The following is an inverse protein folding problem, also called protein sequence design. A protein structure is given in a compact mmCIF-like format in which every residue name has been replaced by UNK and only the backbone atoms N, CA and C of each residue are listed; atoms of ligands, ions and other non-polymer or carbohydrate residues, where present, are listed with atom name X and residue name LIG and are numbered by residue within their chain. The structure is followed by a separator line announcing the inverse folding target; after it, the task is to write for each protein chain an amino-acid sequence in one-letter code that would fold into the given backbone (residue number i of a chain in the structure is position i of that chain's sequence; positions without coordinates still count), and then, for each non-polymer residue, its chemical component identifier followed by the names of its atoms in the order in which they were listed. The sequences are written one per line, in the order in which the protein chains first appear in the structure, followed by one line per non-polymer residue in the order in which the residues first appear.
data_IF_267747622895
#
_entry.id   IF_267747622895
#
_cell.length_a   1.000
_cell.length_b   1.000
_cell.length_c   1.000
_cell.angle_alpha   90.00
_cell.angle_beta   90.00
_cell.angle_gamma   90.00
#
_symmetry.space_group_name_H-M   'P 1'
#
loop_
_entity.id
_entity.type
_entity.pdbx_description
1 polymer ?
#
# COMPACT_ATOMS: atom_id res chain seq x y z
N UNK A 1 -6.89 40.95 -64.92
CA UNK A 1 -6.95 39.88 -64.10
C UNK A 1 -5.80 40.18 -63.47
N UNK A 2 -5.85 40.59 -62.22
CA UNK A 2 -6.58 40.62 -60.96
C UNK A 2 -6.03 39.60 -60.45
N UNK A 3 -4.74 40.01 -59.26
CA UNK A 3 -5.15 40.12 -57.74
C UNK A 3 -5.17 39.08 -57.11
N UNK A 4 -4.92 39.14 -55.92
CA UNK A 4 -5.18 38.87 -54.57
C UNK A 4 -5.50 37.24 -54.16
N UNK A 5 -5.31 36.51 -52.80
CA UNK A 5 -4.27 37.47 -51.96
C UNK A 5 -4.24 36.26 -50.74
N UNK A 6 -3.00 35.88 -50.31
CA UNK A 6 -2.59 35.56 -48.98
C UNK A 6 -3.63 34.83 -47.59
N UNK A 7 -3.19 34.34 -46.66
CA UNK A 7 -3.60 34.00 -45.24
C UNK A 7 -3.96 32.46 -45.59
N UNK A 8 -3.59 31.59 -44.91
CA UNK A 8 -2.67 31.01 -42.93
C UNK A 8 -1.84 30.64 -42.87
N UNK A 9 -0.29 30.81 -42.58
CA UNK A 9 0.06 30.15 -41.39
C UNK A 9 -0.71 29.00 -40.54
N UNK A 10 0.56 28.02 -40.53
CA UNK A 10 0.10 26.66 -39.86
C UNK A 10 1.45 26.51 -39.16
N UNK A 11 1.96 26.98 -38.35
CA UNK A 11 2.79 26.36 -36.98
C UNK A 11 1.65 26.40 -35.57
N UNK A 12 2.08 25.31 -35.16
CA UNK A 12 1.04 24.97 -33.97
C UNK A 12 2.35 24.04 -33.64
N UNK A 13 3.03 24.87 -32.26
CA UNK A 13 3.69 23.93 -31.08
C UNK A 13 2.61 22.93 -30.04
N UNK A 14 3.33 21.91 -29.48
CA UNK A 14 2.86 20.84 -28.51
C UNK A 14 1.73 21.17 -27.16
N UNK A 15 1.39 20.13 -26.38
CA UNK A 15 1.62 19.02 -25.73
C UNK A 15 0.43 17.70 -25.98
N UNK A 16 1.32 16.60 -25.25
CA UNK A 16 0.37 15.89 -24.43
C UNK A 16 -0.09 14.79 -24.80
N UNK A 17 0.35 13.91 -23.39
CA UNK A 17 -0.42 13.17 -22.97
C UNK A 17 -1.70 11.67 -24.03
N UNK A 18 -1.06 10.39 -24.57
CA UNK A 18 -1.79 9.40 -25.14
C UNK A 18 -1.90 7.76 -24.74
N UNK A 19 -1.66 7.89 -22.88
CA UNK A 19 -1.94 6.28 -22.87
C UNK A 19 -2.54 5.20 -23.25
N UNK A 20 -2.02 4.31 -24.33
CA UNK A 20 -2.79 3.28 -24.87
C UNK A 20 -1.72 2.25 -24.83
N UNK A 21 -1.10 1.85 -23.47
CA UNK A 21 -0.73 -0.19 -23.33
C UNK A 21 -1.86 0.12 -22.58
N UNK A 22 -2.42 -1.10 -23.52
CA UNK A 22 -3.67 -1.63 -22.95
C UNK A 22 -2.80 -3.21 -23.11
N UNK A 23 -2.34 -3.38 -21.59
CA UNK A 23 -1.80 -4.47 -21.21
C UNK A 23 -2.95 -5.60 -20.83
N UNK A 24 -3.32 -6.57 -21.40
CA UNK A 24 -4.25 -7.73 -20.66
C UNK A 24 -3.14 -7.99 -19.72
N UNK A 25 -4.26 -7.88 -18.07
CA UNK A 25 -3.27 -8.15 -16.76
C UNK A 25 -2.97 -9.54 -17.11
N UNK A 26 -1.72 -9.85 -16.57
CA UNK A 26 -1.60 -11.47 -16.12
C UNK A 26 -2.44 -11.57 -14.69
N UNK A 27 -3.12 -12.35 -14.83
CA UNK A 27 -3.42 -13.02 -14.10
C UNK A 27 -2.61 -14.60 -13.52
N UNK A 28 -1.49 -13.83 -12.70
CA UNK A 28 -1.00 -14.47 -12.03
C UNK A 28 -0.75 -14.19 -10.69
N UNK A 29 -1.76 -14.87 -9.37
CA UNK A 29 -0.81 -15.14 -8.46
C UNK A 29 -0.34 -13.71 -7.37
N UNK A 30 0.55 -12.75 -7.68
CA UNK A 30 0.78 -12.28 -6.47
C UNK A 30 0.02 -10.82 -6.62
N UNK A 31 -0.16 -10.79 -5.51
CA UNK A 31 -1.13 -9.43 -4.79
C UNK A 31 -0.29 -7.79 -5.66
N UNK A 32 -0.96 -7.28 -6.43
CA UNK A 32 0.07 -6.28 -6.78
C UNK A 32 0.47 -5.09 -5.82
N UNK A 33 1.90 -5.14 -5.92
CA UNK A 33 2.54 -4.02 -4.79
C UNK A 33 1.52 -2.79 -4.13
N UNK A 34 1.31 -2.06 -5.30
CA UNK A 34 0.74 -0.97 -4.95
C UNK A 34 -1.08 -1.10 -4.21
N UNK A 35 -1.49 -2.46 -4.92
CA UNK A 35 -2.87 -2.73 -3.90
C UNK A 35 -2.48 -3.17 -2.45
N UNK A 36 -1.88 -3.80 -2.13
CA UNK A 36 -0.92 -4.66 -0.70
C UNK A 36 -0.61 -3.00 -0.05
N UNK A 37 -0.07 -2.07 -0.90
CA UNK A 37 0.51 -1.02 -0.22
C UNK A 37 -0.54 -0.25 0.22
N UNK A 38 -1.58 0.14 -0.78
CA UNK A 38 -3.28 0.71 -0.24
C UNK A 38 -3.70 -0.17 0.62
N UNK A 39 -3.36 -1.21 1.01
CA UNK A 39 -4.47 -2.17 2.06
C UNK A 39 -4.00 -1.85 3.30
N UNK A 40 -2.17 -1.95 3.32
CA UNK A 40 -1.54 -1.50 4.41
C UNK A 40 -1.58 0.15 4.69
N UNK A 41 -2.36 0.76 3.90
CA UNK A 41 -2.42 2.22 4.52
C UNK A 41 -4.00 2.59 5.58
N UNK A 42 -4.77 1.79 4.61
CA UNK A 42 -6.07 1.91 5.10
C UNK A 42 -6.46 1.33 6.43
N UNK A 43 -5.54 -0.15 6.55
CA UNK A 43 -5.68 -1.20 7.91
C UNK A 43 -5.21 -0.14 9.03
N UNK A 44 -3.75 0.21 8.86
CA UNK A 44 -2.95 0.64 9.57
C UNK A 44 -4.31 2.68 9.81
N UNK A 45 -4.52 3.08 9.23
CA UNK A 45 -5.53 4.25 9.58
C UNK A 45 -6.66 3.90 10.93
N UNK A 46 -7.13 2.57 10.80
CA UNK A 46 -7.94 2.34 11.79
C UNK A 46 -7.54 2.77 13.18
N UNK A 47 -6.37 3.10 13.65
CA UNK A 47 -6.02 3.38 14.54
C UNK A 47 -5.80 2.64 15.67
N UNK A 48 -5.46 1.02 15.41
CA UNK A 48 -5.18 0.10 16.28
C UNK A 48 -4.54 -1.21 15.66
N UNK A 49 -4.01 -2.08 16.17
CA UNK A 49 -4.22 -3.55 15.19
C UNK A 49 -5.80 -3.79 15.35
N UNK A 50 -5.84 -4.01 13.80
CA UNK A 50 -6.63 -4.85 13.44
C UNK A 50 -7.52 -6.01 14.14
N UNK A 51 -8.39 -5.67 15.12
CA UNK A 51 -9.04 -6.39 15.46
C UNK A 51 -10.41 -6.88 14.69
N UNK A 52 -10.64 -8.15 15.99
CA UNK A 52 -12.20 -8.89 14.66
C UNK A 52 -13.21 -7.84 15.07
N UNK A 53 -13.15 -7.06 14.24
CA UNK A 53 -14.76 -5.93 14.49
C UNK A 53 -14.52 -5.06 13.28
N UNK A 54 -13.51 -4.33 12.80
CA UNK A 54 -13.41 -3.54 11.28
C UNK A 54 -14.19 -4.10 10.64
N UNK A 55 -15.16 -3.50 10.17
CA UNK A 55 -15.78 -4.28 8.70
C UNK A 55 -15.33 -4.46 7.68
N UNK A 56 -14.59 -5.50 7.29
CA UNK A 56 -13.98 -5.92 6.40
C UNK A 56 -15.33 -5.86 4.75
N UNK A 57 -16.04 -5.40 4.87
CA UNK A 57 -17.17 -4.83 3.75
C UNK A 57 -16.63 -3.64 3.46
N UNK A 58 -16.40 -2.99 4.07
CA UNK A 58 -16.05 -1.21 4.07
C UNK A 58 -14.57 -1.10 3.58
N UNK A 59 -13.49 -2.11 4.32
CA UNK A 59 -12.47 -1.68 4.17
C UNK A 59 -12.26 -2.52 2.47
N UNK A 60 -12.52 -3.24 2.22
CA UNK A 60 -12.30 -3.89 0.80
C UNK A 60 -13.02 -3.20 -0.15
N UNK A 61 -14.11 -2.61 -0.18
CA UNK A 61 -14.72 -1.36 -0.71
C UNK A 61 -14.04 0.09 -1.09
N UNK A 62 -13.46 0.45 0.21
CA UNK A 62 -12.91 1.44 -0.20
C UNK A 62 -11.19 1.25 -0.68
N UNK A 63 -10.81 0.15 -0.58
CA UNK A 63 -9.87 -0.49 -1.29
C UNK A 63 -9.96 -0.89 -3.07
N UNK A 64 -10.92 -1.48 -3.24
CA UNK A 64 -11.48 -1.50 -4.61
C UNK A 64 -11.68 -0.46 -5.68
N UNK A 65 -12.17 0.85 -4.23
CA UNK A 65 -12.70 2.39 -4.94
C UNK A 65 -11.46 2.65 -5.48
N UNK A 66 -10.39 2.57 -4.73
CA UNK A 66 -9.03 3.35 -5.37
C UNK A 66 -8.44 2.82 -6.09
N UNK A 67 -8.27 0.78 -6.29
CA UNK A 67 -7.73 0.39 -7.23
C UNK A 67 -8.81 -0.48 -8.40
N UNK A 68 -9.27 0.46 -8.98
CA UNK A 68 -10.52 -0.25 -9.79
C UNK A 68 -10.00 -0.92 -10.73
N UNK A 69 -8.82 -1.57 -10.70
CA UNK A 69 -8.18 -2.55 -11.83
C UNK A 69 -7.98 -3.82 -10.74
N UNK A 70 -8.13 -3.91 -9.74
CA UNK A 70 -8.45 -5.01 -8.64
C UNK A 70 -9.52 -5.55 -8.58
N UNK A 71 -9.78 -7.02 -9.07
CA UNK A 71 -10.79 -7.68 -8.64
C UNK A 71 -11.28 -7.77 -6.96
N UNK A 72 -12.83 -8.45 -6.56
CA UNK A 72 -12.71 -7.85 -5.25
C UNK A 72 -11.74 -9.35 -4.37
N UNK A 73 -11.83 -10.33 -4.87
CA UNK A 73 -11.14 -11.13 -4.32
C UNK A 73 -9.43 -11.01 -4.26
N UNK A 74 -8.86 -10.51 -4.96
CA UNK A 74 -7.82 -9.87 -4.26
C UNK A 74 -7.69 -8.56 -3.46
N UNK A 75 -8.98 -7.69 -3.52
CA UNK A 75 -9.06 -6.91 -2.06
C UNK A 75 -9.46 -7.09 -1.11
N UNK A 76 -9.59 -8.70 -1.38
CA UNK A 76 -10.21 -9.20 0.75
C UNK A 76 -8.95 -9.73 0.31
N UNK A 77 -7.77 -10.62 -0.39
CA UNK A 77 -6.36 -10.99 -0.04
C UNK A 77 -5.54 -9.99 0.63
N UNK A 78 -5.60 -9.09 -0.03
CA UNK A 78 -4.73 -7.71 0.29
C UNK A 78 -5.37 -6.87 1.65
N UNK A 79 -6.98 -6.68 1.77
CA UNK A 79 -6.60 -6.57 3.27
C UNK A 79 -6.59 -7.54 4.20
N UNK A 80 -6.90 -9.05 4.24
CA UNK A 80 -6.18 -10.08 5.18
C UNK A 80 -4.90 -9.97 5.33
N UNK A 81 -3.86 -10.01 3.90
CA UNK A 81 -2.98 -9.95 4.32
C UNK A 81 -2.25 -8.39 5.35
N UNK A 82 -2.53 -7.46 4.90
CA UNK A 82 -2.30 -6.38 5.43
C UNK A 82 -3.14 -6.05 6.94
N UNK A 83 -3.90 -7.38 7.37
CA UNK A 83 -4.45 -6.98 9.06
C UNK A 83 -3.69 -8.16 9.71
N UNK A 84 -3.33 -8.93 8.81
CA UNK A 84 -1.99 -9.94 9.89
C UNK A 84 -0.65 -9.37 9.72
N UNK A 85 -0.45 -8.92 8.85
CA UNK A 85 0.50 -7.90 8.94
C UNK A 85 0.79 -6.68 10.16
N UNK A 86 -0.79 -5.71 10.41
CA UNK A 86 -0.99 -4.98 11.82
C UNK A 86 -0.58 -5.42 13.03
N UNK A 87 -1.30 -7.02 13.00
CA UNK A 87 -1.03 -7.82 14.15
C UNK A 87 0.01 -8.35 14.50
N UNK A 88 1.01 -8.85 13.43
CA UNK A 88 2.36 -9.41 13.29
C UNK A 88 3.21 -8.20 14.18
N UNK A 89 2.68 -6.82 13.45
CA UNK A 89 3.23 -5.58 14.02
C UNK A 89 3.08 -4.89 15.68
N UNK A 90 1.69 -5.30 15.76
CA UNK A 90 1.60 -5.32 16.89
C UNK A 90 2.64 -5.84 18.04
N UNK A 91 2.64 -7.55 17.66
CA UNK A 91 3.09 -8.06 18.16
C UNK A 91 4.60 -8.45 18.94
N UNK A 92 5.17 -7.82 17.62
CA UNK A 92 6.92 -7.07 17.74
C UNK A 92 6.77 -6.06 18.12
N UNK A 93 5.67 -5.11 17.92
CA UNK A 93 6.34 -3.68 18.80
C UNK A 93 6.11 -4.03 20.51
N UNK A 94 5.37 -5.35 20.90
CA UNK A 94 5.34 -5.59 21.78
C UNK A 94 6.40 -6.03 23.07
N UNK A 95 6.77 -7.14 22.14
CA UNK A 95 8.03 -7.80 22.36
C UNK A 95 9.25 -6.52 22.51
N UNK A 96 9.28 -5.95 21.47
CA UNK A 96 10.35 -4.83 21.19
C UNK A 96 10.06 -4.11 22.60
N UNK A 97 9.05 -3.16 23.28
CA UNK A 97 9.45 -2.76 24.51
C UNK A 97 9.15 -3.49 25.51
N UNK A 98 9.51 -4.50 25.91
CA UNK A 98 9.63 -5.57 26.82
C UNK A 98 11.26 -6.09 26.53
N UNK A 99 11.44 -5.69 25.74
CA UNK A 99 13.32 -5.72 25.69
C UNK A 99 13.99 -6.85 25.02
N UNK A 100 12.69 -7.77 24.11
CA UNK A 100 13.45 -9.18 23.51
C UNK A 100 14.27 -8.85 22.06
N UNK A 101 14.45 -7.67 21.74
CA UNK A 101 15.17 -7.32 20.71
C UNK A 101 16.41 -6.87 21.01
N UNK A 102 16.69 -6.28 22.44
CA UNK A 102 17.55 -6.06 23.09
C UNK A 102 17.72 -4.31 23.15
N UNK A 103 18.67 -4.11 23.28
CA UNK A 103 18.99 -2.41 23.98
C UNK A 103 19.95 -1.75 23.09
N UNK A 104 19.36 -0.37 22.14
CA UNK A 104 20.40 0.17 21.61
C UNK A 104 19.59 0.58 19.83
N UNK A 105 20.67 1.03 19.04
CA UNK A 105 20.34 1.85 18.08
C UNK A 105 20.17 0.67 17.05
N UNK A 106 20.75 -0.57 17.62
CA UNK A 106 20.07 -1.65 16.53
C UNK A 106 18.98 -2.64 16.65
N UNK A 107 18.27 -2.51 18.12
CA UNK A 107 16.91 -3.55 18.20
C UNK A 107 16.07 -2.79 17.20
N UNK A 108 15.80 -1.82 16.69
CA UNK A 108 14.46 -1.44 16.22
C UNK A 108 14.84 -2.13 14.61
N UNK A 109 16.02 -2.23 14.52
CA UNK A 109 16.57 -2.78 12.80
C UNK A 109 16.04 -4.67 12.95
N UNK A 110 16.51 -4.81 14.43
CA UNK A 110 16.30 -6.56 14.36
C UNK A 110 14.24 -6.95 14.74
N UNK A 111 13.89 -5.96 15.40
CA UNK A 111 12.47 -5.85 15.23
C UNK A 111 11.94 -5.57 13.42
N UNK A 112 12.36 -5.45 12.93
CA UNK A 112 11.99 -4.77 11.72
C UNK A 112 12.57 -5.72 10.93
N UNK A 113 13.30 -6.64 11.16
CA UNK A 113 13.67 -7.86 10.18
C UNK A 113 12.95 -8.83 10.50
N UNK A 114 12.74 -9.20 11.85
CA UNK A 114 11.74 -9.97 12.38
C UNK A 114 10.28 -10.29 11.88
N UNK A 115 9.82 -8.90 11.98
CA UNK A 115 8.64 -8.28 11.31
C UNK A 115 8.65 -9.12 9.60
N UNK A 116 9.33 -8.63 9.13
CA UNK A 116 9.50 -8.89 7.36
C UNK A 116 9.82 -10.44 7.57
N UNK A 117 10.43 -11.15 8.53
CA UNK A 117 10.22 -12.42 8.67
C UNK A 117 9.20 -13.53 8.57
N UNK A 118 8.62 -12.72 9.62
CA UNK A 118 6.75 -13.63 9.72
C UNK A 118 6.02 -12.92 9.20
N UNK A 119 6.12 -11.82 8.01
CA UNK A 119 4.99 -11.34 7.37
C UNK A 119 5.49 -11.07 5.96
N UNK A 120 6.36 -12.21 5.24
CA UNK A 120 6.90 -11.56 4.13
C UNK A 120 5.94 -11.32 3.43
N UNK A 121 6.35 -10.17 1.91
CA UNK A 121 5.07 -9.93 0.73
C UNK A 121 4.99 -8.63 0.71
N UNK A 122 5.67 -7.72 1.68
CA UNK A 122 5.01 -6.08 1.46
C UNK A 122 6.25 -5.66 1.19
N UNK A 123 6.49 -4.01 0.91
CA UNK A 123 7.39 -3.59 0.60
C UNK A 123 7.86 -2.75 2.10
N UNK A 124 9.66 -2.49 2.02
CA UNK A 124 10.18 -1.91 2.80
C UNK A 124 9.54 -0.71 3.50
N UNK A 125 9.33 0.25 3.03
CA UNK A 125 7.90 1.15 3.41
C UNK A 125 6.98 0.70 4.38
N UNK A 126 6.05 -0.39 3.84
CA UNK A 126 5.04 -0.94 4.48
C UNK A 126 5.44 -1.65 5.45
N UNK A 127 6.31 -2.08 6.05
CA UNK A 127 6.94 -2.74 7.46
C UNK A 127 7.58 -1.62 8.48
N UNK A 128 7.56 -0.54 7.49
CA UNK A 128 8.37 0.66 8.68
C UNK A 128 7.00 1.52 9.02
N UNK A 129 6.10 1.80 8.12
CA UNK A 129 4.97 1.96 8.52
C UNK A 129 4.05 1.60 9.91
N UNK A 130 4.00 0.27 9.32
CA UNK A 130 3.43 -0.77 10.27
C UNK A 130 3.67 -0.83 11.84
N UNK A 131 5.53 -0.98 11.96
CA UNK A 131 5.79 -1.01 13.16
C UNK A 131 6.03 0.64 13.88
N UNK A 132 6.23 1.88 12.88
CA UNK A 132 6.00 2.88 13.77
C UNK A 132 4.04 3.12 14.22
N UNK A 133 3.48 2.27 13.78
CA UNK A 133 1.91 2.26 14.03
C UNK A 133 1.95 1.18 15.04
N UNK A 134 2.45 0.46 14.96
CA UNK A 134 2.94 -0.89 16.03
C UNK A 134 3.14 -0.36 17.08
N UNK A 135 4.39 0.94 17.33
CA UNK A 135 4.87 1.29 18.76
C UNK A 135 3.83 2.34 18.89
N UNK A 136 3.08 3.43 18.03
CA UNK A 136 1.92 3.90 18.66
C UNK A 136 0.90 3.48 19.55
N UNK A 137 0.81 2.05 18.95
CA UNK A 137 -0.50 1.55 19.75
C UNK A 137 0.52 0.82 21.12
N UNK A 138 1.11 0.05 20.83
CA UNK A 138 1.60 -0.15 22.14
C UNK A 138 2.30 0.74 23.20
N UNK A 139 2.05 2.33 22.57
CA UNK A 139 2.39 3.35 24.09
C UNK A 139 1.86 3.53 24.60
N UNK A 140 0.78 3.06 24.94
CA UNK A 140 -0.62 3.41 25.76
C UNK A 140 -0.73 1.56 26.82
#
# INVERSE_FOLDING_TARGET
MEQHGRLDQGVGKYPGTGCLMTMYPPGDGVPDPALLSAAVSIVLSQGGPAEEGADDTVLIRRLCGQVPSASPGLCRDAVSRARKLSRDAYEICDAFRDGAYGSGSGAGDAALRALEEKSPGFSPDDYRQAFAAGLLWTAF
#
